data_IF_764331037294
#
_entry.id   IF_764331037294
#
_cell.length_a   1.000
_cell.length_b   1.000
_cell.length_c   1.000
_cell.angle_alpha   90.00
_cell.angle_beta   90.00
_cell.angle_gamma   90.00
#
_symmetry.space_group_name_H-M   'P 1'
#
loop_
_entity.id
_entity.type
_entity.pdbx_description
1 polymer ?
#
# COMPACT_ATOMS: atom_id res chain seq x y z
N UNK A 1 21.61 -13.54 -12.24
CA UNK A 1 21.05 -14.11 -13.45
C UNK A 1 19.98 -12.91 -14.34
N UNK A 2 20.80 -12.66 -15.78
CA UNK A 2 20.44 -11.35 -16.06
C UNK A 2 18.93 -11.60 -16.57
N UNK A 3 18.30 -10.63 -15.97
CA UNK A 3 16.76 -10.28 -16.69
C UNK A 3 16.27 -9.50 -17.82
N UNK A 4 15.45 -9.30 -18.08
CA UNK A 4 14.68 -8.78 -19.24
C UNK A 4 14.51 -7.34 -18.93
N UNK A 5 14.97 -6.00 -19.46
CA UNK A 5 15.15 -4.46 -19.41
C UNK A 5 13.68 -4.55 -19.06
N UNK A 6 12.32 -5.21 -19.83
CA UNK A 6 11.11 -4.70 -19.52
C UNK A 6 10.86 -5.04 -18.46
N UNK A 7 11.15 -6.16 -17.83
CA UNK A 7 10.76 -6.75 -16.37
C UNK A 7 11.12 -6.22 -15.20
N UNK A 8 12.72 -5.59 -15.31
CA UNK A 8 13.35 -4.69 -14.68
C UNK A 8 12.63 -3.66 -14.13
N UNK A 9 12.08 -2.87 -15.38
CA UNK A 9 11.63 -1.23 -15.95
C UNK A 9 10.61 -1.34 -14.87
N UNK A 10 9.34 -2.43 -15.14
CA UNK A 10 8.26 -3.17 -14.36
C UNK A 10 8.23 -3.11 -12.50
N UNK A 11 9.45 -3.70 -12.57
CA UNK A 11 9.55 -4.05 -11.03
C UNK A 11 10.06 -3.01 -10.35
N UNK A 12 11.02 -1.80 -11.32
CA UNK A 12 11.35 -0.91 -10.37
C UNK A 12 9.82 0.09 -10.41
N UNK A 13 9.17 0.19 -11.43
CA UNK A 13 7.77 1.46 -11.63
C UNK A 13 6.94 0.47 -10.33
N UNK A 14 6.94 -0.68 -10.01
CA UNK A 14 6.21 -1.21 -8.84
C UNK A 14 7.09 -0.55 -7.67
N UNK A 15 8.34 -0.85 -7.31
CA UNK A 15 8.97 -0.40 -6.15
C UNK A 15 8.81 1.16 -6.03
N UNK A 16 8.56 1.52 -7.10
CA UNK A 16 8.26 3.40 -6.91
C UNK A 16 6.84 3.74 -6.57
N UNK A 17 6.05 3.19 -6.51
CA UNK A 17 4.43 2.99 -6.25
C UNK A 17 4.52 2.19 -4.63
N UNK A 18 5.47 1.18 -4.33
CA UNK A 18 5.54 0.63 -2.79
C UNK A 18 5.87 1.81 -2.02
N UNK A 19 7.07 2.56 -2.72
CA UNK A 19 8.06 3.65 -1.77
C UNK A 19 6.84 4.83 -1.21
N UNK A 20 6.12 4.68 -2.44
CA UNK A 20 4.82 6.43 -1.59
C UNK A 20 3.76 5.67 -1.34
N UNK A 21 3.61 4.58 -1.47
CA UNK A 21 2.75 4.23 -0.53
C UNK A 21 2.60 3.56 1.24
N UNK A 22 4.17 3.25 1.56
CA UNK A 22 4.91 3.39 2.72
C UNK A 22 5.31 4.48 3.33
N UNK A 23 5.15 5.86 2.43
CA UNK A 23 5.02 7.67 3.18
C UNK A 23 3.94 7.94 2.95
N UNK A 24 3.04 7.24 2.86
CA UNK A 24 1.81 7.83 2.36
C UNK A 24 0.87 7.19 3.89
N UNK A 25 0.89 6.42 3.95
CA UNK A 25 0.47 5.62 5.06
C UNK A 25 1.03 5.65 6.57
N UNK A 26 2.39 5.78 6.32
CA UNK A 26 2.88 6.51 7.13
C UNK A 26 2.54 8.05 8.10
N UNK A 27 2.50 8.97 7.23
CA UNK A 27 1.95 9.75 7.20
C UNK A 27 0.29 10.45 7.67
N UNK A 28 -0.73 9.12 7.25
CA UNK A 28 -1.55 9.16 7.23
C UNK A 28 -1.85 8.30 9.16
N UNK A 29 -1.50 7.19 9.25
CA UNK A 29 -0.83 6.63 10.76
C UNK A 29 -0.88 8.11 11.38
N UNK A 30 0.29 8.93 11.27
CA UNK A 30 0.74 10.04 12.47
C UNK A 30 -0.60 10.96 12.40
N UNK A 31 -1.03 11.24 10.99
CA UNK A 31 -2.36 12.42 11.46
C UNK A 31 -3.74 12.09 12.03
N UNK A 32 -4.03 10.51 11.70
CA UNK A 32 -4.99 10.15 12.35
C UNK A 32 -4.77 9.64 13.97
N UNK A 33 -3.72 9.04 14.32
CA UNK A 33 -3.16 9.35 15.88
C UNK A 33 -3.38 10.60 16.53
N UNK A 34 -2.86 11.73 15.78
CA UNK A 34 -2.96 13.49 16.35
C UNK A 34 -4.31 13.58 16.16
N UNK A 35 -4.96 13.22 15.52
CA UNK A 35 -6.40 13.76 15.48
C UNK A 35 -7.19 12.65 16.48
N UNK A 36 -6.88 11.44 17.57
CA UNK A 36 -7.73 10.89 18.36
C UNK A 36 -8.13 9.64 17.32
N UNK A 37 -7.81 9.11 16.52
CA UNK A 37 -8.38 7.94 15.69
C UNK A 37 -7.35 6.92 15.95
N UNK A 38 -7.36 6.53 16.93
CA UNK A 38 -6.07 5.95 17.43
C UNK A 38 -6.35 4.20 16.85
N UNK A 39 -7.54 3.38 16.84
CA UNK A 39 -7.31 2.24 15.93
C UNK A 39 -7.36 2.22 14.88
N UNK A 40 -7.56 3.54 13.92
CA UNK A 40 -7.35 3.20 12.37
C UNK A 40 -5.66 3.57 12.27
N UNK A 41 -5.05 4.55 13.33
CA UNK A 41 -3.41 4.73 13.18
C UNK A 41 -2.82 3.24 13.15
N UNK A 42 -3.47 2.47 14.36
CA UNK A 42 -2.51 1.65 14.09
C UNK A 42 -2.95 0.35 13.15
N UNK A 43 -3.74 0.43 12.59
CA UNK A 43 -4.22 -0.24 10.79
C UNK A 43 -3.26 0.39 9.87
N UNK A 44 -3.38 1.97 9.79
CA UNK A 44 -2.57 2.36 9.18
C UNK A 44 -0.75 2.12 8.63
N UNK A 45 -0.60 2.37 10.03
CA UNK A 45 0.80 1.83 10.98
C UNK A 45 1.16 1.11 9.78
N UNK A 46 0.61 -0.17 10.14
CA UNK A 46 0.64 -1.72 9.83
C UNK A 46 0.34 -1.44 8.38
N UNK A 47 -0.50 -0.99 7.67
CA UNK A 47 0.25 -1.02 6.47
C UNK A 47 1.10 -0.42 5.82
N UNK A 48 1.85 0.89 6.38
CA UNK A 48 3.22 1.45 6.07
C UNK A 48 3.89 -0.04 5.88
N UNK A 49 3.86 -0.86 6.96
CA UNK A 49 4.97 -1.89 7.54
C UNK A 49 4.66 -2.53 6.05
N UNK A 50 3.66 -3.52 5.93
CA UNK A 50 3.25 -3.82 4.66
C UNK A 50 3.92 -3.95 3.96
N UNK A 51 3.74 -2.46 2.92
CA UNK A 51 4.32 -2.08 1.65
C UNK A 51 5.34 -1.68 2.04
N UNK A 52 6.13 -1.58 2.44
CA UNK A 52 7.74 -1.85 3.33
C UNK A 52 8.63 -3.22 2.87
N UNK A 53 7.12 -4.27 3.28
CA UNK A 53 7.79 -5.40 2.87
C UNK A 53 7.99 -5.82 1.45
N UNK A 54 6.70 -5.01 0.93
CA UNK A 54 6.44 -5.89 -0.51
C UNK A 54 7.81 -4.58 -1.70
N UNK A 55 8.10 -3.74 -0.93
CA UNK A 55 9.42 -2.92 -1.77
C UNK A 55 10.37 -4.09 -1.39
N UNK A 56 10.48 -4.60 -0.40
CA UNK A 56 11.83 -5.14 -0.15
C UNK A 56 11.68 -6.50 -1.25
N UNK A 57 10.49 -7.10 -1.47
CA UNK A 57 10.29 -8.41 -2.23
C UNK A 57 10.97 -7.29 -3.75
N UNK A 58 10.61 -6.58 -4.49
CA UNK A 58 10.65 -6.03 -5.52
C UNK A 58 12.46 -5.55 -5.41
N UNK A 59 12.96 -5.34 -4.54
CA UNK A 59 14.45 -4.98 -4.44
C UNK A 59 14.90 -6.58 -4.38
N UNK A 60 14.96 -7.25 -3.78
CA UNK A 60 15.46 -8.57 -3.96
C UNK A 60 15.52 -8.97 -5.15
N UNK A 61 13.89 -9.01 -5.91
CA UNK A 61 13.98 -9.18 -7.22
C UNK A 61 14.70 -8.86 -8.55
N UNK A 62 15.01 -7.21 -8.15
CA UNK A 62 15.47 -6.66 -9.17
C UNK A 62 17.03 -7.00 -8.71
N UNK A 63 17.57 -7.12 -8.04
CA UNK A 63 18.85 -7.44 -7.55
C UNK A 63 18.87 -9.03 -8.26
N UNK A 64 18.87 -9.93 -7.84
CA UNK A 64 18.74 -11.18 -8.31
C UNK A 64 18.65 -10.91 -10.13
N UNK A 65 18.33 -10.10 -10.46
CA UNK A 65 17.86 -10.33 -12.17
C UNK A 65 18.64 -9.18 -12.30
N UNK A 66 19.88 -8.66 -11.97
CA UNK A 66 21.16 -8.08 -12.04
C UNK A 66 20.84 -6.57 -12.79
N UNK A 67 19.66 -5.65 -12.25
CA UNK A 67 19.01 -4.70 -12.46
C UNK A 67 19.71 -3.88 -11.25
N UNK A 68 19.36 -2.64 -11.30
CA UNK A 68 19.56 -1.66 -10.46
C UNK A 68 18.53 -0.99 -9.45
N UNK A 69 17.78 -1.27 -8.20
CA UNK A 69 17.01 -0.81 -7.72
C UNK A 69 16.86 0.47 -7.62
N UNK A 70 16.27 1.42 -8.14
CA UNK A 70 15.53 2.74 -7.95
C UNK A 70 14.62 3.02 -6.75
N UNK A 71 15.63 3.36 -5.43
CA UNK A 71 15.20 3.71 -4.17
C UNK A 71 14.39 5.34 -4.32
N UNK A 72 15.42 6.58 -4.93
CA UNK A 72 15.31 7.63 -5.16
C UNK A 72 13.86 8.19 -5.54
N UNK A 73 13.30 7.75 -6.28
CA UNK A 73 12.41 8.18 -6.66
C UNK A 73 10.68 7.45 -6.07
N UNK A 74 9.86 7.83 -5.21
CA UNK A 74 8.34 7.73 -5.16
C UNK A 74 7.55 8.23 -5.87
N UNK A 75 6.93 7.47 -5.86
CA UNK A 75 4.81 7.92 -6.63
C UNK A 75 4.69 9.15 -5.60
N UNK A 76 4.11 10.01 -6.47
CA UNK A 76 3.00 11.31 -5.90
C UNK A 76 2.37 11.12 -4.95
N UNK A 77 2.63 11.42 -3.63
CA UNK A 77 1.10 11.06 -2.30
C UNK A 77 -0.04 12.11 -2.48
N UNK A 78 -0.73 10.94 -2.16
CA UNK A 78 -2.62 11.37 -2.04
C UNK A 78 -2.72 11.41 -0.38
N UNK A 79 -2.57 12.78 0.16
CA UNK A 79 -2.73 13.20 1.32
C UNK A 79 -4.81 13.24 1.86
N UNK A 80 -4.98 12.43 2.39
CA UNK A 80 -6.22 13.09 3.18
C UNK A 80 -6.49 13.94 4.06
N UNK A 81 -6.64 14.74 4.07
CA UNK A 81 -7.24 16.37 5.02
C UNK A 81 -8.03 16.43 6.46
N UNK A 82 -8.52 14.84 6.31
CA UNK A 82 -10.04 14.40 7.16
C UNK A 82 -9.55 13.17 7.24
N UNK A 83 -10.52 12.09 8.18
CA UNK A 83 -10.75 10.73 8.02
C UNK A 83 -11.19 10.51 7.21
N UNK A 84 -12.38 10.86 6.45
CA UNK A 84 -12.71 10.36 5.33
C UNK A 84 -12.11 9.95 4.19
N UNK A 85 -11.19 11.55 3.73
CA UNK A 85 -10.54 11.87 2.57
C UNK A 85 -9.44 11.39 2.83
N UNK A 86 -8.42 10.47 4.17
CA UNK A 86 -7.47 9.63 4.28
C UNK A 86 -7.63 7.94 4.08
N UNK A 87 -9.32 7.91 4.14
CA UNK A 87 -9.59 6.48 3.31
C UNK A 87 -9.80 6.52 2.05
N UNK A 88 -10.27 7.75 1.71
CA UNK A 88 -10.45 7.71 0.12
C UNK A 88 -9.15 7.71 -0.91
N UNK A 89 -8.03 8.35 -0.48
CA UNK A 89 -7.21 8.58 -0.73
C UNK A 89 -6.07 7.06 -1.24
N UNK A 90 -6.42 6.14 0.33
CA UNK A 90 -5.63 5.18 0.60
C UNK A 90 -6.14 4.14 -0.77
N UNK A 91 -8.16 4.14 -0.64
CA UNK A 91 -8.44 3.35 -1.25
C UNK A 91 -7.94 3.53 -3.01
N UNK A 92 -7.71 4.91 -3.14
CA UNK A 92 -7.15 4.95 -4.71
C UNK A 92 -5.48 4.95 -4.98
N UNK A 93 -5.13 4.93 -4.50
CA UNK A 93 -3.74 4.30 -3.82
C UNK A 93 -3.56 2.80 -4.51
N UNK A 94 -4.43 2.10 -3.40
CA UNK A 94 -4.65 0.70 -3.96
C UNK A 94 -5.28 0.00 -5.23
N UNK A 95 -6.42 0.68 -6.06
CA UNK A 95 -6.92 0.66 -7.12
C UNK A 95 -5.70 1.22 -8.25
N UNK A 96 -4.93 2.18 -7.90
CA UNK A 96 -3.58 2.08 -8.72
C UNK A 96 -2.89 1.23 -8.79
N UNK A 97 -1.91 0.72 -7.76
CA UNK A 97 -1.36 -0.50 -7.44
C UNK A 97 -2.09 -1.70 -7.91
N UNK A 98 -3.32 -2.21 -7.87
CA UNK A 98 -4.08 -3.42 -8.74
C UNK A 98 -3.82 -2.97 -10.35
N UNK A 99 -4.13 -2.07 -10.99
CA UNK A 99 -4.02 -1.77 -12.20
C UNK A 99 -2.60 -1.64 -12.57
N UNK A 100 -1.22 -1.79 -11.80
CA UNK A 100 -0.08 -1.54 -12.08
C UNK A 100 0.41 -3.39 -12.24
N UNK A 101 0.15 -3.73 -10.95
CA UNK A 101 0.38 -5.24 -10.64
C UNK A 101 -0.19 -6.01 -11.56
N UNK A 102 -1.94 -5.67 -12.67
CA UNK A 102 -1.82 -6.28 -13.70
C UNK A 102 -0.92 -6.46 -14.51
N UNK A 103 -0.69 -5.17 -15.07
CA UNK A 103 -0.12 -4.87 -16.28
C UNK A 103 1.12 -5.65 -16.17
N UNK A 104 1.85 -5.40 -14.83
CA UNK A 104 3.52 -6.04 -14.92
C UNK A 104 3.08 -7.37 -14.59
N UNK A 105 2.36 -7.96 -14.40
CA UNK A 105 1.75 -9.63 -14.32
C UNK A 105 2.40 -10.03 -15.38
N UNK A 106 1.32 -9.60 -16.83
CA UNK A 106 1.21 -9.87 -18.16
C UNK A 106 2.55 -9.55 -18.83
N UNK A 107 3.57 -8.76 -18.47
CA UNK A 107 4.77 -8.06 -19.29
C UNK A 107 5.94 -9.27 -18.73
N UNK A 108 5.30 -9.75 -17.72
CA UNK A 108 6.37 -10.67 -16.54
C UNK A 108 6.30 -12.22 -17.48
N UNK A 109 4.54 -12.40 -17.95
CA UNK A 109 4.38 -13.80 -18.74
C UNK A 109 4.74 -13.69 -20.18
N UNK A 110 5.06 -12.75 -20.57
CA UNK A 110 5.15 -12.21 -22.03
C UNK A 110 6.83 -12.54 -22.00
N UNK A 111 7.58 -12.43 -21.04
CA UNK A 111 8.83 -12.30 -21.05
C UNK A 111 9.25 -14.10 -20.40
N UNK A 112 8.25 -14.76 -20.18
CA UNK A 112 8.63 -15.81 -19.82
C UNK A 112 9.52 -15.96 -18.12
N UNK A 113 9.16 -15.02 -17.24
CA UNK A 113 9.63 -14.77 -16.07
C UNK A 113 8.68 -15.07 -15.58
N UNK A 114 8.28 -16.14 -14.89
CA UNK A 114 7.22 -16.79 -13.95
C UNK A 114 7.66 -16.67 -12.41
N UNK A 115 8.58 -16.59 -12.50
CA UNK A 115 9.07 -15.80 -10.93
C UNK A 115 8.48 -14.65 -10.14
N UNK A 116 9.17 -13.48 -11.49
CA UNK A 116 8.36 -12.35 -11.37
C UNK A 116 6.81 -11.82 -11.67
N UNK A 117 6.28 -12.84 -12.61
CA UNK A 117 4.84 -12.90 -12.41
C UNK A 117 4.57 -13.39 -11.36
N UNK A 118 4.58 -14.71 -10.54
CA UNK A 118 4.38 -14.78 -9.36
C UNK A 118 4.56 -13.88 -8.52
N UNK A 119 5.75 -13.55 -8.34
CA UNK A 119 5.72 -11.99 -7.53
C UNK A 119 4.44 -11.14 -7.81
N UNK A 120 3.95 -11.04 -8.32
CA UNK A 120 3.27 -9.88 -8.61
C UNK A 120 1.86 -10.23 -8.86
N UNK A 121 1.47 -11.47 -8.64
CA UNK A 121 0.19 -12.22 -8.23
C UNK A 121 -0.13 -12.54 -6.93
N UNK A 122 1.03 -12.68 -6.06
CA UNK A 122 1.27 -12.68 -4.72
C UNK A 122 0.64 -11.42 -3.93
N UNK A 123 1.81 -10.03 -4.62
CA UNK A 123 1.43 -8.46 -4.08
C UNK A 123 -0.17 -7.82 -4.85
N UNK A 124 -0.66 -8.68 -5.78
CA UNK A 124 -1.89 -8.35 -6.12
C UNK A 124 -2.98 -8.69 -5.14
N UNK A 125 -2.84 -9.85 -4.42
CA UNK A 125 -3.53 -10.67 -3.57
C UNK A 125 -3.62 -9.64 -2.30
N UNK A 126 -2.74 -8.84 -2.20
CA UNK A 126 -2.69 -8.47 -0.98
C UNK A 126 -3.10 -7.05 -0.87
N UNK A 127 -3.16 -6.28 -2.20
CA UNK A 127 -3.76 -4.98 -2.27
C UNK A 127 -5.53 -5.41 -2.60
N UNK A 128 -5.64 -6.52 -2.93
CA UNK A 128 -7.46 -6.82 -3.50
C UNK A 128 -7.87 -6.81 -1.57
N UNK A 129 -6.91 -7.83 -0.86
CA UNK A 129 -7.27 -7.29 0.84
C UNK A 129 -7.49 -5.79 1.18
N UNK A 130 -6.39 -5.20 1.00
CA UNK A 130 -6.13 -3.38 1.35
C UNK A 130 -7.74 -3.02 0.70
N UNK A 131 -8.13 -3.01 -0.51
CA UNK A 131 -9.04 -2.38 -1.40
C UNK A 131 -10.42 -2.87 -0.70
N UNK A 132 -10.79 -4.09 -0.20
CA UNK A 132 -11.91 -5.03 0.42
C UNK A 132 -11.83 -4.49 1.80
N UNK A 133 -10.84 -4.13 2.68
CA UNK A 133 -10.81 -3.20 3.52
C UNK A 133 -11.33 -2.22 3.54
N UNK A 134 -10.77 -1.14 2.59
CA UNK A 134 -10.94 0.36 2.81
C UNK A 134 -12.47 0.46 2.00
N UNK A 135 -12.70 -0.46 1.03
CA UNK A 135 -14.43 -0.36 0.62
C UNK A 135 -15.22 -0.66 1.82
N UNK A 136 -14.55 -1.47 2.73
CA UNK A 136 -15.85 -1.79 3.66
C UNK A 136 -15.67 -0.57 4.94
N UNK A 137 -14.59 0.35 5.67
CA UNK A 137 -14.81 1.17 5.67
C UNK A 137 -15.29 2.42 5.21
N UNK A 138 -15.49 3.10 4.17
CA UNK A 138 -16.08 3.65 3.41
C UNK A 138 -17.53 3.21 3.81
N UNK A 139 -17.99 2.06 3.07
CA UNK A 139 -19.43 1.92 3.35
C UNK A 139 -19.96 2.09 5.09
N UNK A 140 -18.90 1.55 5.09
CA UNK A 140 -19.32 2.12 7.28
C UNK A 140 -19.72 3.73 7.44
N UNK A 141 -18.84 4.44 6.71
CA UNK A 141 -18.90 6.29 6.72
C UNK A 141 -20.11 6.44 5.70
N UNK A 142 -20.05 6.06 5.19
CA UNK A 142 -21.80 6.16 4.35
C UNK A 142 -22.64 5.93 5.47
N UNK A 143 -22.78 4.45 6.06
CA UNK A 143 -23.75 4.16 6.40
C UNK A 143 -24.32 4.86 8.06
N UNK A 144 -22.97 4.70 8.57
CA UNK A 144 -23.34 5.69 10.23
C UNK A 144 -23.11 6.73 10.04
N UNK A 145 -22.70 7.66 8.94
CA UNK A 145 -21.75 9.04 9.32
C UNK A 145 -20.50 8.99 9.49
N UNK A 146 -19.37 9.84 9.24
CA UNK A 146 -18.05 10.16 9.64
C UNK A 146 -18.07 10.49 11.02
N UNK A 147 -18.44 10.84 11.71
CA UNK A 147 -18.72 11.36 13.17
C UNK A 147 -18.82 9.82 13.96
N UNK A 148 -19.82 8.77 13.90
CA UNK A 148 -20.02 7.66 14.33
C UNK A 148 -18.71 7.22 14.24
N UNK A 149 -18.48 6.77 12.84
CA UNK A 149 -17.31 6.10 12.70
C UNK A 149 -16.61 6.45 13.45
N UNK A 150 -16.04 7.77 13.72
CA UNK A 150 -14.77 8.16 14.04
C UNK A 150 -14.85 8.00 15.55
N UNK A 151 -15.93 7.78 16.49
CA UNK A 151 -15.86 7.26 17.81
C UNK A 151 -15.53 5.51 17.93
N UNK A 152 -15.57 5.23 16.56
CA UNK A 152 -15.59 3.40 16.88
C UNK A 152 -13.99 3.49 16.57
N UNK A 153 -13.19 4.51 15.74
CA UNK A 153 -11.77 4.56 15.30
C UNK A 153 -11.17 5.50 16.59
N UNK A 154 -11.80 5.60 17.93
CA UNK A 154 -11.13 5.93 19.13
C UNK A 154 -10.83 5.28 20.25
N UNK A 155 -9.46 5.32 21.04
CA UNK A 155 -9.26 3.93 22.12
C UNK A 155 -9.49 5.37 23.03
N UNK A 156 -9.76 4.77 24.55
CA UNK A 156 -9.47 5.71 25.31
C UNK A 156 -7.89 5.60 25.97
N UNK A 157 -7.43 6.45 26.59
CA UNK A 157 -6.03 6.39 27.22
C UNK A 157 -5.91 5.34 28.04
N UNK A 158 -6.35 4.52 28.45
CA UNK A 158 -6.10 2.97 29.26
C UNK A 158 -6.03 1.98 29.15
N UNK A 159 -6.46 2.06 27.91
CA UNK A 159 -6.12 1.40 26.34
C UNK A 159 -4.57 0.79 25.84
N UNK A 160 -3.84 2.00 26.75
CA UNK A 160 -2.34 1.97 25.84
C UNK A 160 -1.60 1.03 26.34
N UNK A 161 -2.10 0.05 26.76
CA UNK A 161 -0.77 -1.05 27.38
C UNK A 161 -1.26 -2.39 27.02
N UNK A 162 -1.08 -2.09 25.59
CA UNK A 162 -1.27 -3.40 24.40
C UNK A 162 -0.49 -3.39 23.33
N UNK A 163 1.27 -3.70 23.64
CA UNK A 163 2.17 -4.31 22.98
C UNK A 163 1.33 -4.71 21.59
#
# INVERSE_FOLDING_TARGET
MQGRKDVIDILNEALKHELGAVNQYWLHYRMLDNWGFTKLAKKERKESIEEMQHADKLVARIIFLEGLPNLQVIAPLMIGQNLKEVLECDLKGELNARDLYTRARDICRKNEDLVSMQLFEELLKDEEGHIDFLETQLDLVDKIGVQNYGQLQADFADDVDGD
#
